data_IF_634261834686
#
_entry.id   IF_634261834686
#
_cell.length_a   1.000
_cell.length_b   1.000
_cell.length_c   1.000
_cell.angle_alpha   90.00
_cell.angle_beta   90.00
_cell.angle_gamma   90.00
#
_symmetry.space_group_name_H-M   'P 1'
#
loop_
_entity.id
_entity.type
_entity.pdbx_description
1 polymer ?
#
# COMPACT_ATOMS: atom_id res chain seq x y z
N UNK A 1 2.65 9.00 14.86
CA UNK A 1 2.02 7.82 15.96
C UNK A 1 1.04 7.02 15.22
N UNK A 2 0.49 7.23 14.17
CA UNK A 2 -0.98 6.73 13.54
C UNK A 2 0.05 5.06 12.97
N UNK A 3 1.03 5.17 12.18
CA UNK A 3 1.96 4.58 11.55
C UNK A 3 2.11 3.18 11.84
N UNK A 4 2.34 3.01 13.53
CA UNK A 4 2.86 1.92 14.23
C UNK A 4 0.96 1.61 14.46
N UNK A 5 0.33 1.86 14.30
CA UNK A 5 -1.49 0.70 14.40
C UNK A 5 -2.02 0.17 12.72
N UNK A 6 -0.91 1.18 11.50
CA UNK A 6 -1.75 0.93 10.83
C UNK A 6 -0.70 -0.59 10.20
N UNK A 7 0.55 -0.65 10.33
CA UNK A 7 1.54 -1.76 10.78
C UNK A 7 1.16 -3.02 11.49
N UNK A 8 -0.09 -2.73 12.20
CA UNK A 8 -0.39 -3.86 12.80
C UNK A 8 -2.00 -4.28 12.63
N UNK A 9 -2.69 -3.67 12.00
CA UNK A 9 -3.93 -3.76 11.09
C UNK A 9 -4.38 -4.30 9.85
N UNK A 10 -5.10 -5.34 10.21
CA UNK A 10 -5.22 -6.92 9.74
C UNK A 10 -5.88 -6.75 7.84
N UNK A 11 -6.68 -5.05 7.74
CA UNK A 11 -7.00 -4.73 6.88
C UNK A 11 -6.01 -4.25 6.37
N UNK A 12 -5.95 -4.39 4.76
CA UNK A 12 -5.44 -3.74 3.61
C UNK A 12 -6.07 -2.38 3.49
N UNK A 13 -4.38 -1.44 3.76
CA UNK A 13 -4.73 -0.23 3.65
C UNK A 13 -3.82 0.42 2.57
N UNK A 14 -4.08 1.16 1.15
CA UNK A 14 -3.41 1.85 0.77
C UNK A 14 -3.56 3.40 0.34
N UNK A 15 -2.55 4.04 0.77
CA UNK A 15 -1.83 5.78 0.70
C UNK A 15 -1.96 5.84 -0.93
N UNK A 16 -2.69 6.63 -1.49
CA UNK A 16 -2.63 7.27 -3.15
C UNK A 16 -2.27 8.43 -2.94
N UNK A 17 -1.43 9.38 -4.32
CA UNK A 17 -1.80 10.03 -4.53
C UNK A 17 -2.84 10.81 -5.11
N UNK A 18 -3.06 12.07 -5.70
CA UNK A 18 -3.67 13.08 -6.82
C UNK A 18 -4.01 12.08 -7.66
N UNK A 19 -2.89 11.67 -8.23
CA UNK A 19 -2.75 10.30 -9.53
C UNK A 19 -3.00 9.33 -9.50
N UNK A 20 -3.71 9.03 -8.59
CA UNK A 20 -3.72 7.29 -8.07
C UNK A 20 -2.34 6.57 -8.20
N UNK A 21 -1.36 7.10 -7.47
CA UNK A 21 -0.14 6.35 -7.83
C UNK A 21 0.23 5.82 -6.04
N UNK A 22 0.59 5.20 -5.96
CA UNK A 22 0.82 4.14 -4.29
C UNK A 22 2.05 5.01 -3.90
N UNK A 23 1.31 5.19 -2.49
CA UNK A 23 2.27 6.11 -1.86
C UNK A 23 3.24 5.26 -0.89
N UNK A 24 2.13 5.00 -0.08
CA UNK A 24 2.14 4.07 0.96
C UNK A 24 1.32 2.28 0.95
N UNK A 25 1.47 1.39 1.68
CA UNK A 25 0.70 0.42 1.97
C UNK A 25 0.99 -0.25 3.37
N UNK A 26 0.33 -0.83 4.22
CA UNK A 26 0.56 -1.70 5.18
C UNK A 26 0.89 -2.88 5.00
N UNK A 27 1.53 -3.90 5.49
CA UNK A 27 1.71 -4.99 5.38
C UNK A 27 0.22 -5.77 5.01
N UNK A 28 -0.58 -5.59 5.41
CA UNK A 28 -2.32 -6.61 4.82
C UNK A 28 -2.17 -6.57 3.71
N UNK A 29 -2.25 -4.98 3.04
CA UNK A 29 -1.89 -4.70 1.47
C UNK A 29 -0.73 -5.53 0.91
N UNK A 30 0.53 -5.38 1.31
CA UNK A 30 1.49 -6.10 0.61
C UNK A 30 0.82 -7.69 0.14
N UNK A 31 0.76 -8.40 1.76
CA UNK A 31 0.12 -9.41 1.76
C UNK A 31 -1.20 -10.10 0.49
N UNK A 32 -1.86 -8.78 0.53
CA UNK A 32 -2.98 -9.26 -0.27
C UNK A 32 -2.99 -8.98 -1.85
N UNK A 33 -1.93 -8.15 -2.75
CA UNK A 33 -1.02 -8.22 -4.17
C UNK A 33 -0.36 -8.77 -4.05
N UNK A 34 1.12 -9.49 -2.79
CA UNK A 34 1.37 -10.47 -3.11
C UNK A 34 2.98 -9.63 -3.76
N UNK A 35 3.03 -8.22 -3.64
CA UNK A 35 4.10 -7.42 -3.68
C UNK A 35 4.49 -6.59 -2.24
N UNK A 36 5.61 -6.11 -2.63
CA UNK A 36 6.92 -5.36 -1.62
C UNK A 36 6.28 -4.33 -2.09
N UNK A 37 6.27 -2.71 -1.35
CA UNK A 37 5.91 -1.55 -1.43
C UNK A 37 7.16 -0.33 -2.00
N UNK A 38 8.24 -1.30 -1.95
CA UNK A 38 9.90 -0.80 -2.86
C UNK A 38 9.47 -1.01 -4.11
N UNK A 39 8.94 -1.82 -4.35
CA UNK A 39 8.61 -2.56 -5.71
C UNK A 39 7.91 -1.50 -6.76
N UNK A 40 6.54 -1.11 -6.24
CA UNK A 40 5.64 -0.47 -6.55
C UNK A 40 5.16 0.49 -6.20
N UNK A 41 6.01 1.42 -5.16
CA UNK A 41 5.95 2.73 -5.20
C UNK A 41 5.95 3.98 -6.47
N UNK A 42 4.68 4.45 -6.37
CA UNK A 42 4.72 5.37 -7.48
C UNK A 42 4.26 4.86 -8.72
N UNK A 43 3.81 3.81 -8.70
CA UNK A 43 3.32 3.17 -9.69
C UNK A 43 1.78 3.20 -9.57
N UNK A 44 0.53 3.23 -10.43
CA UNK A 44 -0.61 3.90 -10.71
C UNK A 44 -1.20 2.63 -9.71
N UNK A 45 -2.07 2.44 -9.56
CA UNK A 45 -2.63 1.40 -8.82
C UNK A 45 -3.64 0.27 -9.48
N UNK A 46 -4.22 0.94 -11.12
CA UNK A 46 -4.50 -0.38 -12.21
C UNK A 46 -3.35 -0.86 -12.66
N UNK A 47 -2.03 -0.53 -11.87
CA UNK A 47 -0.65 -1.65 -12.47
C UNK A 47 -0.37 -2.67 -11.84
N UNK A 48 -1.43 -2.47 -10.39
CA UNK A 48 -1.32 -4.08 -9.75
C UNK A 48 -2.18 -5.19 -9.77
N UNK A 49 -3.44 -5.00 -10.57
CA UNK A 49 -4.44 -5.66 -10.88
C UNK A 49 -4.30 -6.91 -12.44
#
# INVERSE_FOLDING_TARGET
MYRRLMEHLSTAVLLLDDGLRLCWMNPAAEALFAVSLGRVQGHRLTSLV
#
